data_IF_321873925164
#
_entry.id   IF_321873925164
#
_cell.length_a   1.000
_cell.length_b   1.000
_cell.length_c   1.000
_cell.angle_alpha   90.00
_cell.angle_beta   90.00
_cell.angle_gamma   90.00
#
_symmetry.space_group_name_H-M   'P 1'
#
loop_
_entity.id
_entity.type
_entity.pdbx_description
1 polymer ?
#
# COMPACT_ATOMS: atom_id res chain seq x y z
N UNK A 1 6.52 -13.57 -26.14
CA UNK A 1 5.79 -12.48 -26.14
C UNK A 1 6.34 -11.25 -25.37
N UNK A 2 7.08 -10.40 -25.11
CA UNK A 2 7.99 -9.69 -24.36
C UNK A 2 7.43 -8.31 -23.83
N UNK A 3 5.96 -7.98 -24.72
CA UNK A 3 4.72 -7.85 -24.27
C UNK A 3 3.78 -7.36 -22.89
N UNK A 4 4.76 -8.65 -21.77
CA UNK A 4 3.94 -9.16 -20.58
C UNK A 4 5.38 -8.76 -19.54
N UNK A 5 4.98 -7.86 -18.24
CA UNK A 5 6.09 -8.01 -17.56
C UNK A 5 6.08 -9.78 -16.65
N UNK A 6 7.66 -10.08 -16.91
CA UNK A 6 8.15 -11.29 -16.68
C UNK A 6 7.21 -11.63 -14.81
N UNK A 7 6.26 -11.85 -14.99
CA UNK A 7 5.30 -12.66 -13.67
C UNK A 7 6.43 -14.10 -13.72
N UNK A 8 7.17 -13.98 -12.62
CA UNK A 8 7.24 -15.35 -12.30
C UNK A 8 6.27 -16.41 -11.99
N UNK A 9 5.67 -17.28 -12.78
CA UNK A 9 4.67 -17.74 -12.57
C UNK A 9 4.38 -18.41 -11.29
N UNK A 10 3.20 -18.40 -10.32
CA UNK A 10 3.34 -18.66 -8.61
C UNK A 10 2.60 -17.22 -7.81
N UNK A 11 1.02 -17.61 -7.91
CA UNK A 11 0.06 -16.70 -7.15
C UNK A 11 -0.11 -15.27 -7.77
N UNK A 12 -0.91 -14.47 -7.59
CA UNK A 12 -1.03 -13.04 -7.43
C UNK A 12 -0.55 -12.14 -7.90
N UNK A 13 0.54 -12.07 -7.41
CA UNK A 13 1.97 -11.26 -6.83
C UNK A 13 2.79 -11.59 -7.27
N UNK A 14 3.08 -12.49 -7.95
CA UNK A 14 4.50 -13.20 -8.49
C UNK A 14 5.26 -14.31 -7.77
N UNK A 15 4.49 -14.42 -6.70
CA UNK A 15 5.61 -14.53 -5.60
C UNK A 15 5.57 -16.30 -5.29
N UNK A 16 6.80 -17.13 -6.32
CA UNK A 16 7.12 -18.05 -5.87
C UNK A 16 8.36 -18.42 -4.39
N UNK A 17 8.31 -19.31 -3.69
CA UNK A 17 9.33 -19.47 -3.05
C UNK A 17 10.98 -18.75 -3.80
N UNK A 18 11.44 -18.47 -1.88
CA UNK A 18 12.93 -17.60 -2.80
C UNK A 18 12.76 -16.84 -3.54
N UNK A 19 11.71 -16.12 -3.58
CA UNK A 19 11.67 -14.38 -3.85
C UNK A 19 11.42 -13.28 -3.10
N UNK A 20 10.70 -12.15 -3.22
CA UNK A 20 10.91 -11.11 -2.13
C UNK A 20 11.18 -9.33 -2.92
N UNK A 21 10.91 -8.73 -1.73
CA UNK A 21 11.50 -7.56 -2.57
C UNK A 21 12.81 -7.45 -1.95
N UNK A 22 13.65 -6.78 -2.72
CA UNK A 22 15.39 -5.47 -2.36
C UNK A 22 14.95 -4.65 -1.80
N UNK A 23 13.74 -4.13 -1.48
CA UNK A 23 13.63 -2.65 -1.18
C UNK A 23 12.16 -1.98 -1.89
N UNK A 24 11.57 -1.20 -0.89
CA UNK A 24 10.80 -0.09 -1.59
C UNK A 24 11.58 1.14 -1.83
N UNK A 25 10.87 1.85 -2.95
CA UNK A 25 11.52 3.53 -2.70
C UNK A 25 9.57 3.74 -2.97
N UNK A 26 8.90 4.64 -2.33
CA UNK A 26 7.71 5.39 -2.48
C UNK A 26 7.89 6.89 -3.22
N UNK A 27 6.86 7.09 -4.20
CA UNK A 27 7.06 8.75 -4.54
C UNK A 27 5.84 9.14 -3.92
N UNK A 28 6.27 10.34 -3.13
CA UNK A 28 5.57 11.07 -2.97
C UNK A 28 4.13 11.95 -4.16
N UNK A 29 3.06 12.03 -4.42
CA UNK A 29 2.56 12.13 -5.41
C UNK A 29 2.05 13.58 -5.07
N UNK A 30 1.40 13.61 -3.87
CA UNK A 30 0.87 14.68 -3.49
C UNK A 30 1.53 16.19 -3.46
N UNK A 31 2.77 15.80 -3.45
CA UNK A 31 3.89 16.76 -3.67
C UNK A 31 4.36 16.93 -5.14
N UNK A 32 4.19 16.40 -5.75
CA UNK A 32 4.35 16.48 -7.46
C UNK A 32 2.90 17.03 -8.07
N UNK A 33 1.28 16.81 -7.42
CA UNK A 33 0.26 17.61 -7.68
C UNK A 33 0.64 18.99 -7.56
N UNK A 34 1.51 19.15 -6.15
CA UNK A 34 1.61 20.63 -5.83
C UNK A 34 2.46 21.44 -6.83
N UNK A 35 3.55 21.06 -7.26
CA UNK A 35 4.49 21.92 -7.94
C UNK A 35 4.37 21.49 -8.80
N UNK A 36 3.33 20.70 -9.78
CA UNK A 36 3.07 20.92 -11.26
C UNK A 36 1.96 21.21 -11.48
N UNK A 37 2.16 22.34 -13.22
CA UNK A 37 0.81 23.29 -13.45
C UNK A 37 0.35 22.30 -14.03
N UNK A 38 0.73 21.59 -15.40
CA UNK A 38 0.53 20.70 -16.79
C UNK A 38 0.44 19.60 -16.51
N UNK A 39 -0.10 18.49 -17.21
CA UNK A 39 -0.29 16.95 -16.88
C UNK A 39 1.26 16.58 -17.87
N UNK A 40 1.77 16.93 -18.89
CA UNK A 40 3.17 16.95 -19.40
C UNK A 40 4.28 16.92 -18.34
N UNK A 41 4.26 18.29 -17.35
CA UNK A 41 5.10 18.51 -16.64
C UNK A 41 5.11 17.35 -15.22
N UNK A 42 3.65 17.28 -14.89
CA UNK A 42 3.26 15.80 -13.61
C UNK A 42 3.96 14.65 -14.24
N UNK A 43 3.71 14.21 -15.68
CA UNK A 43 4.75 13.33 -16.63
C UNK A 43 6.21 13.22 -16.20
N UNK A 44 6.60 14.28 -16.77
CA UNK A 44 8.12 14.65 -16.48
C UNK A 44 8.34 14.69 -15.49
N UNK A 45 7.90 15.14 -14.18
CA UNK A 45 8.82 15.23 -13.42
C UNK A 45 8.54 13.96 -12.47
N UNK A 46 7.14 13.15 -12.85
CA UNK A 46 7.22 11.44 -11.99
C UNK A 46 8.36 10.64 -12.49
N UNK A 47 8.44 10.98 -13.88
CA UNK A 47 9.81 10.07 -14.84
C UNK A 47 11.30 10.26 -13.79
N UNK A 48 11.79 11.55 -13.70
CA UNK A 48 12.58 12.14 -12.80
C UNK A 48 12.84 10.96 -12.02
N UNK A 49 11.44 10.85 -10.64
CA UNK A 49 11.88 10.31 -9.58
C UNK A 49 11.71 9.19 -9.96
N UNK A 50 10.93 8.79 -10.71
CA UNK A 50 10.89 6.83 -10.74
C UNK A 50 12.37 6.10 -11.33
N UNK A 51 13.05 7.18 -11.98
CA UNK A 51 14.47 7.13 -12.59
C UNK A 51 15.60 7.20 -11.44
N UNK A 52 15.43 8.56 -10.70
CA UNK A 52 15.98 7.75 -9.38
C UNK A 52 16.05 7.10 -8.41
N UNK A 53 14.81 6.46 -8.08
CA UNK A 53 13.87 5.66 -7.02
C UNK A 53 14.71 3.56 -8.16
N UNK A 54 14.59 3.81 -9.32
CA UNK A 54 15.46 2.98 -9.99
C UNK A 54 17.01 2.37 -9.71
N UNK A 55 17.54 3.93 -9.79
CA UNK A 55 19.24 4.31 -9.40
C UNK A 55 19.36 3.23 -8.04
N UNK A 56 18.08 4.37 -7.04
CA UNK A 56 18.53 3.76 -5.70
C UNK A 56 18.35 1.99 -5.44
N UNK A 57 17.43 1.62 -5.64
CA UNK A 57 17.50 0.07 -6.13
C UNK A 57 18.33 -0.77 -6.60
N UNK A 58 18.63 -0.31 -7.71
CA UNK A 58 20.22 -0.74 -8.22
C UNK A 58 21.53 -0.61 -7.77
N UNK A 59 21.61 0.43 -6.62
CA UNK A 59 22.96 0.49 -5.71
C UNK A 59 22.46 -0.43 -5.16
N UNK A 60 21.31 -0.48 -4.52
CA UNK A 60 20.88 -1.50 -3.29
C UNK A 60 21.13 -2.98 -3.45
N UNK A 61 20.89 -3.03 -4.98
CA UNK A 61 20.83 -4.76 -5.38
C UNK A 61 22.28 -5.34 -5.60
N UNK A 62 23.43 -4.02 -5.70
CA UNK A 62 24.65 -4.78 -6.07
C UNK A 62 24.95 -4.50 -4.79
N UNK A 63 24.77 -3.71 -4.02
CA UNK A 63 25.16 -3.98 -2.05
C UNK A 63 25.05 -5.25 -1.82
N UNK A 64 23.30 -5.46 -1.88
CA UNK A 64 22.74 -6.89 -1.03
C UNK A 64 24.00 -8.29 -1.70
N UNK A 65 24.08 -7.80 -3.20
CA UNK A 65 25.23 -9.39 -3.60
C UNK A 65 26.44 -9.22 -3.29
N UNK A 66 27.11 -8.14 -3.19
CA UNK A 66 28.19 -7.45 -2.35
C UNK A 66 28.22 -8.58 -0.65
N UNK A 67 27.13 -8.06 -0.28
CA UNK A 67 27.13 -8.09 1.52
C UNK A 67 27.01 -9.98 1.62
N UNK A 68 26.02 -10.68 0.72
CA UNK A 68 25.90 -11.56 0.74
C UNK A 68 27.59 -12.77 0.06
N UNK A 69 28.00 -12.27 -0.60
CA UNK A 69 29.24 -12.87 -1.42
C UNK A 69 29.97 -12.91 0.09
N UNK A 70 30.11 -11.63 0.95
CA UNK A 70 31.17 -11.60 2.17
C UNK A 70 30.82 -11.95 3.29
N UNK A 71 29.75 -13.18 2.94
CA UNK A 71 29.15 -13.94 4.21
C UNK A 71 28.23 -13.08 5.14
N UNK A 72 27.70 -11.67 5.23
CA UNK A 72 27.43 -10.96 6.52
C UNK A 72 25.89 -11.55 6.19
N UNK A 73 25.62 -12.32 5.30
CA UNK A 73 23.88 -12.42 4.97
C UNK A 73 23.68 -14.35 5.38
N UNK A 74 24.54 -15.04 6.29
CA UNK A 74 25.09 -16.50 6.23
C UNK A 74 23.62 -17.68 5.98
N UNK A 75 22.60 -17.03 6.22
CA UNK A 75 21.37 -18.11 6.58
C UNK A 75 20.93 -17.77 5.03
N UNK A 76 20.56 -16.28 4.40
CA UNK A 76 20.13 -16.28 3.14
C UNK A 76 21.33 -16.80 2.40
N UNK A 77 22.32 -16.20 2.29
CA UNK A 77 23.46 -17.44 1.54
C UNK A 77 22.84 -18.72 1.15
N UNK A 78 22.79 -19.64 2.41
CA UNK A 78 22.41 -20.85 2.34
C UNK A 78 21.15 -21.11 1.71
N UNK A 79 19.64 -20.51 1.90
CA UNK A 79 18.65 -20.53 0.91
C UNK A 79 18.67 -20.14 -0.07
N UNK A 80 19.41 -19.54 -0.77
CA UNK A 80 19.59 -18.94 -2.32
C UNK A 80 20.11 -19.19 -2.92
N UNK A 81 21.16 -20.29 -2.12
CA UNK A 81 22.29 -20.81 -2.99
C UNK A 81 22.07 -21.84 -4.47
N UNK A 82 20.83 -22.15 -4.41
CA UNK A 82 20.07 -23.16 -5.60
C UNK A 82 19.90 -22.01 -6.74
N UNK A 83 19.69 -20.59 -6.23
CA UNK A 83 19.15 -19.44 -7.34
C UNK A 83 21.21 -18.93 -7.64
N UNK A 84 21.91 -18.71 -6.80
CA UNK A 84 23.22 -18.36 -7.30
C UNK A 84 23.65 -19.28 -8.20
N UNK A 85 23.48 -20.75 -8.02
CA UNK A 85 24.02 -21.91 -8.90
C UNK A 85 23.85 -22.00 -10.40
N UNK A 86 22.04 -20.96 -10.34
CA UNK A 86 21.24 -21.07 -11.57
C UNK A 86 21.71 -19.53 -12.50
N UNK A 87 21.46 -18.69 -11.60
CA UNK A 87 21.58 -17.22 -12.14
C UNK A 87 23.18 -16.54 -11.99
N UNK A 88 23.66 -16.72 -11.32
CA UNK A 88 25.15 -16.30 -10.33
C UNK A 88 25.04 -15.14 -9.52
N UNK A 89 23.76 -15.24 -9.43
CA UNK A 89 23.06 -14.01 -8.60
C UNK A 89 22.04 -14.23 -7.21
N UNK A 90 22.56 -13.97 -5.62
CA UNK A 90 21.87 -14.67 -5.13
C UNK A 90 20.15 -13.63 -5.38
N UNK A 91 20.32 -12.63 -5.21
CA UNK A 91 18.91 -11.51 -5.38
C UNK A 91 18.27 -11.42 -6.38
N UNK A 92 18.77 -12.47 -7.62
CA UNK A 92 18.26 -12.66 -8.75
C UNK A 92 16.98 -12.54 -9.77
N UNK A 93 16.09 -13.12 -8.23
CA UNK A 93 14.58 -13.81 -8.15
C UNK A 93 14.02 -12.31 -7.64
N UNK A 94 14.79 -11.86 -6.90
CA UNK A 94 14.27 -10.33 -5.95
C UNK A 94 13.92 -9.50 -6.69
N UNK A 95 12.32 -8.82 -6.80
CA UNK A 95 11.56 -7.34 -7.45
C UNK A 95 12.22 -5.83 -6.53
N UNK A 96 12.88 -4.96 -7.64
CA UNK A 96 12.58 -3.81 -7.12
C UNK A 96 11.36 -2.98 -7.28
N UNK A 97 10.97 -2.78 -6.13
CA UNK A 97 9.45 -2.08 -5.64
C UNK A 97 9.61 -0.56 -5.79
N UNK A 98 9.07 -0.44 -6.30
CA UNK A 98 8.34 1.20 -6.60
C UNK A 98 7.17 1.54 -6.04
N UNK A 99 7.12 2.30 -4.89
CA UNK A 99 5.66 2.43 -4.53
C UNK A 99 5.34 4.13 -4.75
N UNK A 100 3.61 4.47 -4.64
CA UNK A 100 3.43 5.39 -4.14
C UNK A 100 2.44 5.83 -2.77
N UNK A 101 2.20 6.71 -3.13
CA UNK A 101 1.50 7.16 -1.36
C UNK A 101 0.52 8.55 -1.91
N UNK A 102 -0.46 8.73 -1.36
CA UNK A 102 -1.47 10.19 -1.91
C UNK A 102 -1.85 9.99 -2.93
N UNK A 103 -2.18 9.52 -3.17
CA UNK A 103 -3.03 9.91 -4.89
C UNK A 103 -4.29 10.36 -4.76
N UNK A 104 -4.66 10.56 -3.73
CA UNK A 104 -6.73 11.89 -3.32
C UNK A 104 -5.44 13.05 -3.17
N UNK A 105 -4.26 13.13 -2.72
CA UNK A 105 -3.96 14.68 -1.87
C UNK A 105 -3.21 15.16 -3.35
N UNK A 106 -2.88 14.39 -4.20
CA UNK A 106 -2.26 14.39 -5.99
C UNK A 106 -3.39 14.89 -6.47
N UNK A 107 -4.51 14.52 -6.70
CA UNK A 107 -5.88 15.28 -7.47
C UNK A 107 -6.10 16.35 -6.68
N UNK A 108 -6.40 16.32 -5.48
CA UNK A 108 -6.54 17.83 -4.47
C UNK A 108 -5.84 18.82 -4.69
N UNK A 109 -4.40 18.51 -4.94
CA UNK A 109 -3.58 19.72 -5.47
C UNK A 109 -3.22 20.10 -6.63
N UNK A 110 -3.36 18.82 -7.76
CA UNK A 110 -3.49 19.02 -9.04
C UNK A 110 -5.09 19.52 -10.04
N UNK A 111 -5.60 19.12 -9.72
CA UNK A 111 -7.30 19.27 -10.35
C UNK A 111 -8.25 20.01 -9.35
N UNK A 112 -7.97 20.28 -8.28
CA UNK A 112 -8.63 20.55 -7.69
C UNK A 112 -10.22 19.58 -7.60
N UNK A 113 -10.38 18.81 -7.71
CA UNK A 113 -10.84 17.52 -7.06
C UNK A 113 -10.81 16.18 -6.76
N UNK A 114 -11.02 15.59 -5.73
CA UNK A 114 -10.89 14.38 -5.40
C UNK A 114 -10.53 12.96 -5.86
N UNK A 115 -10.10 12.27 -5.39
CA UNK A 115 -10.17 10.66 -6.45
C UNK A 115 -11.19 9.98 -6.77
N UNK A 116 -12.57 10.37 -5.55
CA UNK A 116 -13.33 9.89 -6.24
C UNK A 116 -14.27 10.13 -7.31
N UNK A 117 -14.10 11.28 -7.80
CA UNK A 117 -14.81 11.94 -9.04
C UNK A 117 -14.01 11.42 -10.05
N UNK A 118 -14.84 11.14 -10.86
CA UNK A 118 -14.53 10.65 -12.59
C UNK A 118 -13.42 10.87 -13.12
N UNK A 119 -12.76 12.44 -12.87
CA UNK A 119 -11.62 12.79 -13.24
C UNK A 119 -10.51 12.51 -12.32
N UNK A 120 -10.63 12.66 -11.09
CA UNK A 120 -9.48 12.29 -10.45
C UNK A 120 -9.41 10.74 -10.35
N UNK A 121 -10.38 9.31 -10.80
CA UNK A 121 -10.25 8.31 -11.03
C UNK A 121 -9.43 7.97 -11.93
N UNK A 122 -9.96 8.61 -13.14
CA UNK A 122 -9.27 8.68 -14.53
C UNK A 122 -8.02 9.21 -14.89
N UNK A 123 -7.49 10.04 -13.79
CA UNK A 123 -6.38 10.56 -13.42
C UNK A 123 -5.36 9.84 -12.58
N UNK A 124 -5.54 9.19 -11.58
CA UNK A 124 -5.21 7.79 -10.87
C UNK A 124 -4.60 6.68 -11.63
N UNK A 125 -6.04 6.60 -13.16
CA UNK A 125 -5.30 5.22 -13.77
C UNK A 125 -4.67 5.70 -15.03
N UNK A 126 -4.32 6.68 -15.35
CA UNK A 126 -3.30 7.08 -16.29
C UNK A 126 -2.22 7.16 -15.32
N UNK A 127 -1.94 7.59 -14.10
CA UNK A 127 -0.67 7.56 -13.40
C UNK A 127 -0.23 6.30 -13.11
N UNK A 128 -1.18 5.64 -12.56
CA UNK A 128 -0.94 3.81 -12.97
C UNK A 128 -0.46 3.41 -14.01
N UNK A 129 -0.75 3.55 -15.00
CA UNK A 129 -0.33 3.02 -16.19
C UNK A 129 0.66 3.36 -16.63
N UNK A 130 0.94 4.90 -16.69
CA UNK A 130 2.32 5.35 -16.97
C UNK A 130 3.16 4.65 -16.06
N UNK A 131 3.46 4.43 -14.69
CA UNK A 131 4.15 4.02 -13.95
C UNK A 131 4.29 2.67 -14.30
N UNK A 132 3.40 1.62 -14.66
CA UNK A 132 3.72 0.50 -15.14
C UNK A 132 4.49 0.45 -16.03
N UNK A 133 4.19 1.33 -17.74
CA UNK A 133 5.04 1.42 -18.68
C UNK A 133 6.30 1.86 -18.12
N UNK A 134 6.70 2.54 -17.51
CA UNK A 134 7.82 3.02 -17.25
C UNK A 134 9.20 2.00 -16.45
N UNK A 135 8.01 1.15 -15.28
CA UNK A 135 8.70 -0.14 -14.57
C UNK A 135 8.97 -1.62 -15.62
N UNK A 136 8.14 -1.73 -16.65
CA UNK A 136 8.20 -2.41 -17.87
C UNK A 136 9.65 -1.88 -18.85
N UNK A 137 9.47 -0.55 -19.01
CA UNK A 137 11.15 -0.75 -19.21
C UNK A 137 12.71 -1.02 -18.68
N UNK A 138 12.53 -0.40 -16.78
CA UNK A 138 13.50 -0.55 -15.98
C UNK A 138 13.65 -1.45 -16.28
N UNK A 139 12.82 -3.08 -16.36
CA UNK A 139 12.97 -4.65 -16.38
C UNK A 139 13.55 -5.58 -17.93
N UNK A 140 13.40 -4.14 -18.59
CA UNK A 140 14.12 -4.48 -20.46
C UNK A 140 15.62 -4.04 -20.32
N UNK A 141 15.74 -2.82 -19.58
CA UNK A 141 17.16 -2.04 -19.82
C UNK A 141 18.52 -3.17 -18.60
N UNK A 142 17.26 -3.14 -17.52
CA UNK A 142 18.66 -3.95 -16.31
C UNK A 142 18.70 -5.33 -16.18
N UNK A 143 17.25 -6.19 -17.15
CA UNK A 143 17.44 -7.17 -16.80
C UNK A 143 16.83 -7.76 -15.23
N UNK A 144 16.66 -6.96 -14.26
CA UNK A 144 15.79 -7.15 -13.35
C UNK A 144 14.56 -6.89 -13.10
N UNK A 145 13.63 -7.80 -12.02
CA UNK A 145 12.69 -8.16 -11.60
C UNK A 145 11.67 -6.50 -11.02
N UNK A 146 11.13 -5.77 -11.83
CA UNK A 146 10.84 -4.60 -11.12
C UNK A 146 9.17 -4.71 -11.10
N UNK A 147 8.65 -4.37 -9.74
CA UNK A 147 6.89 -4.06 -9.48
C UNK A 147 6.72 -2.71 -9.01
N UNK A 148 5.30 -2.75 -9.06
CA UNK A 148 4.11 -1.46 -8.63
C UNK A 148 3.57 -1.56 -7.32
N UNK A 149 3.72 -1.03 -6.14
CA UNK A 149 2.89 -1.52 -5.18
C UNK A 149 2.37 -0.30 -4.64
N UNK A 150 1.66 -0.66 -3.53
CA UNK A 150 0.20 0.37 -2.93
C UNK A 150 1.29 0.15 -1.88
N UNK A 151 2.02 1.23 -1.79
CA UNK A 151 2.66 1.55 -0.41
C UNK A 151 2.08 1.21 1.29
N UNK A 152 1.86 -0.08 1.93
CA UNK A 152 1.33 0.37 3.29
C UNK A 152 1.71 1.70 4.13
N UNK A 153 2.97 2.06 3.80
CA UNK A 153 2.76 3.66 3.95
C UNK A 153 2.70 3.95 5.08
N UNK A 154 2.16 2.95 6.78
CA UNK A 154 2.08 3.27 8.02
C UNK A 154 2.77 4.89 8.43
N UNK A 155 4.12 4.63 8.50
CA UNK A 155 5.13 5.85 8.92
C UNK A 155 5.36 7.05 7.80
N UNK A 156 5.01 6.57 6.86
CA UNK A 156 5.42 7.52 5.21
C UNK A 156 3.98 8.57 5.31
N UNK A 157 3.20 8.46 5.34
CA UNK A 157 1.95 9.11 5.40
C UNK A 157 1.99 10.38 6.33
N UNK A 158 2.14 10.00 7.05
CA UNK A 158 2.42 11.01 7.75
C UNK A 158 3.75 11.58 7.74
N UNK A 159 5.02 11.34 7.88
CA UNK A 159 6.43 11.75 7.81
C UNK A 159 5.91 12.59 6.03
N UNK A 160 5.89 12.09 5.23
CA UNK A 160 5.60 13.13 4.25
C UNK A 160 4.42 14.48 4.04
N UNK A 161 3.39 13.88 4.67
CA UNK A 161 2.10 15.23 4.23
C UNK A 161 2.87 16.36 5.57
N UNK A 162 3.79 15.37 6.70
CA UNK A 162 4.73 16.89 7.76
C UNK A 162 5.71 17.74 7.38
N UNK A 163 6.76 16.71 6.60
CA UNK A 163 7.65 17.71 5.67
C UNK A 163 7.07 18.39 4.70
N UNK A 164 5.72 18.24 3.54
CA UNK A 164 5.59 19.28 2.96
C UNK A 164 4.80 19.93 3.52
N UNK A 165 3.75 20.52 4.83
CA UNK A 165 3.68 21.33 5.02
C UNK A 165 4.36 22.27 5.56
N UNK A 166 5.82 21.57 6.19
CA UNK A 166 6.49 22.66 6.59
C UNK A 166 7.43 23.29 5.11
N UNK A 167 7.46 22.49 4.24
CA UNK A 167 8.23 23.23 3.35
C UNK A 167 7.06 24.54 1.95
N UNK A 168 5.64 23.48 2.47
CA UNK A 168 4.70 24.60 1.11
C UNK A 168 3.59 24.48 2.47
N UNK A 169 3.45 25.27 3.23
CA UNK A 169 2.25 26.12 3.88
C UNK A 169 0.93 25.49 3.43
N UNK A 170 0.55 25.86 2.34
CA UNK A 170 -0.64 25.96 1.70
C UNK A 170 -0.98 24.72 0.51
N UNK A 171 -0.04 23.62 0.68
CA UNK A 171 -0.33 22.19 0.19
C UNK A 171 -1.57 21.73 0.75
N UNK A 172 -2.24 20.96 0.09
CA UNK A 172 -3.39 20.14 0.79
C UNK A 172 -3.16 19.06 1.37
N UNK A 173 -3.31 18.70 2.49
CA UNK A 173 -3.32 17.14 3.50
C UNK A 173 -3.92 17.10 3.85
N UNK A 174 -4.70 15.56 3.99
CA UNK A 174 -5.87 15.20 4.70
C UNK A 174 -5.39 15.24 6.50
N UNK A 175 -5.96 15.33 7.29
CA UNK A 175 -6.09 15.74 8.66
C UNK A 175 -6.13 17.11 9.56
N UNK A 176 -6.71 17.77 10.03
CA UNK A 176 -6.46 19.49 10.44
C UNK A 176 -5.28 19.54 11.29
N UNK A 177 -5.12 18.73 12.03
CA UNK A 177 -4.39 19.07 13.66
C UNK A 177 -2.36 18.42 13.01
N UNK A 178 -2.96 16.83 12.73
CA UNK A 178 -1.92 15.65 12.36
C UNK A 178 -2.42 15.37 10.76
N UNK A 179 -1.92 16.16 10.12
CA UNK A 179 -1.78 15.79 8.35
C UNK A 179 -0.98 14.70 7.86
N UNK A 180 -1.94 14.06 7.08
CA UNK A 180 -1.46 12.66 6.68
C UNK A 180 -1.92 12.86 4.60
N UNK A 181 -1.31 11.89 4.44
CA UNK A 181 -1.85 11.78 3.31
C UNK A 181 -2.51 9.83 2.76
N UNK A 182 -3.67 9.98 2.30
CA UNK A 182 -4.61 9.06 1.92
C UNK A 182 -3.37 8.13 0.88
N UNK A 183 -3.70 6.53 1.95
CA UNK A 183 -2.56 5.44 1.16
C UNK A 183 -2.89 5.52 0.23
N UNK A 184 -1.73 4.70 -0.56
CA UNK A 184 -1.55 4.76 -2.16
C UNK A 184 -2.86 5.36 -3.07
N UNK A 185 -3.89 4.29 -3.70
CA UNK A 185 -4.66 5.42 -4.22
C UNK A 185 -5.99 5.11 -3.60
N UNK A 186 -6.27 4.66 -2.52
CA UNK A 186 -7.53 4.23 -1.95
C UNK A 186 -8.41 5.59 -1.99
N UNK A 187 -9.98 5.50 -1.67
CA UNK A 187 -10.52 6.39 -1.35
C UNK A 187 -10.10 7.39 -0.34
N UNK A 188 -10.68 8.36 0.09
CA UNK A 188 -10.34 9.41 1.34
C UNK A 188 -11.26 8.42 2.69
N UNK A 189 -10.05 8.85 3.89
CA UNK A 189 -11.05 8.16 5.57
C UNK A 189 -12.61 8.68 5.15
N UNK A 190 -13.26 7.49 5.71
CA UNK A 190 -14.36 8.19 6.20
C UNK A 190 -15.63 8.68 4.81
N UNK A 191 -15.51 7.97 3.60
CA UNK A 191 -15.67 8.53 2.06
C UNK A 191 -17.13 7.94 2.10
N UNK A 192 -17.44 6.88 1.92
CA UNK A 192 -18.61 6.01 2.38
C UNK A 192 -18.52 4.70 3.35
N UNK A 193 -19.38 4.59 3.67
CA UNK A 193 -19.89 3.21 4.99
C UNK A 193 -20.52 1.77 3.62
N UNK A 194 -20.88 2.27 1.99
CA UNK A 194 -20.96 1.32 1.06
C UNK A 194 -19.86 1.11 0.47
N UNK A 195 -19.83 -0.70 0.97
CA UNK A 195 -18.77 -1.16 0.60
C UNK A 195 -18.72 -1.73 -1.06
N UNK A 196 -20.02 -1.76 -1.48
CA UNK A 196 -19.78 -1.84 -3.13
C UNK A 196 -19.70 -0.92 -3.92
N UNK A 197 -19.88 0.80 -3.41
CA UNK A 197 -19.50 2.08 -3.51
C UNK A 197 -17.64 1.65 -4.19
N UNK A 198 -17.31 1.56 -2.99
CA UNK A 198 -15.74 1.12 -2.36
C UNK A 198 -14.91 0.13 -3.58
N UNK A 199 -15.68 -0.77 -3.67
CA UNK A 199 -15.29 -2.00 -4.52
C UNK A 199 -15.29 -1.77 -5.95
N UNK A 200 -16.50 -1.06 -6.34
CA UNK A 200 -17.27 -0.43 -7.66
C UNK A 200 -15.19 0.88 -8.01
N UNK A 201 -15.52 1.61 -7.01
CA UNK A 201 -14.43 2.94 -7.39
C UNK A 201 -12.85 2.16 -7.47
N UNK A 202 -12.72 1.00 -6.30
CA UNK A 202 -10.80 0.43 -6.34
C UNK A 202 -10.77 -0.47 -7.45
N UNK A 203 -12.07 -1.45 -7.95
CA UNK A 203 -11.47 -2.80 -8.58
C UNK A 203 -10.27 -2.24 -9.92
N UNK A 204 -10.87 -1.21 -10.76
CA UNK A 204 -9.63 -1.12 -11.92
C UNK A 204 -8.34 -0.56 -11.26
N UNK A 205 -8.31 0.61 -10.21
CA UNK A 205 -6.94 1.05 -9.95
C UNK A 205 -6.35 0.12 -9.17
N UNK A 206 -6.30 -1.10 -8.47
CA UNK A 206 -6.05 -2.21 -8.23
C UNK A 206 -5.60 -2.89 -8.40
N UNK A 207 -5.94 -3.50 -9.92
CA UNK A 207 -5.77 -4.40 -10.38
C UNK A 207 -4.47 -3.78 -11.33
N UNK A 208 -4.38 -2.43 -11.33
CA UNK A 208 -2.82 -1.75 -12.03
C UNK A 208 -1.94 -2.43 -11.20
N UNK A 209 -1.80 -2.25 -9.81
CA UNK A 209 -0.59 -2.99 -9.21
C UNK A 209 -0.01 -4.45 -9.82
N UNK A 210 1.29 -4.14 -9.63
CA UNK A 210 1.95 -5.39 -10.11
C UNK A 210 2.47 -5.93 -8.82
N UNK A 211 2.73 -5.13 -8.01
CA UNK A 211 3.42 -5.92 -6.59
C UNK A 211 2.01 -5.86 -5.26
N UNK A 212 2.42 -5.54 -4.66
CA UNK A 212 1.50 -5.68 -3.13
C UNK A 212 0.41 -4.54 -3.37
N UNK A 213 -1.36 -5.00 -3.07
CA UNK A 213 -1.92 -4.35 -2.72
C UNK A 213 -3.04 -5.01 -1.55
N UNK A 214 -3.93 -3.93 -0.96
CA UNK A 214 -5.33 -4.76 -0.53
C UNK A 214 -6.28 -3.68 -0.21
N UNK A 215 -7.30 -4.16 -0.78
CA UNK A 215 -8.24 -3.45 -0.55
C UNK A 215 -9.00 -3.73 1.20
N UNK A 216 -9.30 -2.52 2.03
CA UNK A 216 -9.60 -3.33 3.31
C UNK A 216 -11.37 -2.26 3.18
N UNK A 217 -11.82 -3.43 3.63
CA UNK A 217 -13.48 -3.48 3.79
C UNK A 217 -13.89 -3.60 5.08
N UNK A 218 -14.34 -2.18 5.49
CA UNK A 218 -14.70 -1.73 6.92
C UNK A 218 -16.05 -2.43 7.27
N UNK A 219 -16.19 -3.16 8.52
CA UNK A 219 -17.33 -3.20 8.91
C UNK A 219 -17.64 -2.84 10.13
N UNK A 220 -18.86 -2.09 10.53
CA UNK A 220 -19.31 -1.66 11.85
C UNK A 220 -19.08 -2.38 12.83
N UNK A 221 -19.50 -4.10 12.50
CA UNK A 221 -19.07 -4.94 13.21
C UNK A 221 -19.07 -6.36 12.65
N UNK A 222 -18.44 -7.23 13.81
CA UNK A 222 -18.52 -8.66 13.28
C UNK A 222 -19.55 -9.51 13.45
N UNK A 223 -19.73 -9.89 11.34
CA UNK A 223 -20.88 -10.98 10.84
C UNK A 223 -20.69 -12.07 11.43
N UNK A 224 -21.83 -12.26 12.27
CA UNK A 224 -22.08 -13.77 13.05
C UNK A 224 -22.61 -14.90 12.12
N UNK A 225 -22.90 -14.12 10.99
CA UNK A 225 -23.93 -15.66 9.83
C UNK A 225 -22.65 -15.73 9.03
N UNK A 226 -22.22 -17.32 9.01
CA UNK A 226 -20.91 -17.89 8.55
C UNK A 226 -21.62 -17.80 6.87
N UNK A 227 -22.91 -17.66 6.34
CA UNK A 227 -23.40 -18.60 5.39
C UNK A 227 -23.24 -16.56 4.47
N UNK A 228 -24.18 -15.77 5.65
CA UNK A 228 -23.44 -14.17 5.31
C UNK A 228 -22.22 -13.40 4.55
N UNK A 229 -21.10 -14.74 5.07
CA UNK A 229 -19.75 -13.76 5.24
C UNK A 229 -19.64 -14.61 4.13
N UNK A 230 -19.65 -15.90 3.55
CA UNK A 230 -19.68 -16.95 2.37
C UNK A 230 -20.13 -16.36 1.15
N UNK A 231 -20.74 -15.85 1.18
CA UNK A 231 -22.15 -14.92 0.32
C UNK A 231 -21.26 -13.63 -0.22
N UNK A 232 -21.35 -13.11 0.65
CA UNK A 232 -20.23 -11.71 0.30
C UNK A 232 -18.83 -11.95 -0.14
N UNK A 233 -17.84 -12.76 0.32
CA UNK A 233 -16.81 -13.04 -0.28
C UNK A 233 -16.94 -13.38 -1.25
N UNK A 234 -17.96 -14.76 -1.67
CA UNK A 234 -18.22 -15.17 -3.17
C UNK A 234 -18.64 -14.32 -4.21
N UNK A 235 -19.20 -13.10 -3.77
CA UNK A 235 -19.71 -11.99 -4.28
C UNK A 235 -19.09 -11.08 -5.23
N UNK A 236 -17.88 -11.26 -4.05
CA UNK A 236 -16.96 -9.77 -4.30
C UNK A 236 -16.09 -10.77 -5.12
N UNK A 237 -15.39 -11.98 -5.10
CA UNK A 237 -14.16 -12.77 -5.56
C UNK A 237 -15.06 -12.89 -7.41
N UNK A 238 -16.43 -13.39 -7.47
CA UNK A 238 -17.27 -13.65 -8.53
C UNK A 238 -17.53 -12.22 -9.66
N UNK A 239 -17.50 -10.83 -9.05
CA UNK A 239 -17.87 -9.66 -9.38
C UNK A 239 -17.07 -9.23 -9.44
N UNK A 240 -15.56 -8.60 -8.95
CA UNK A 240 -14.10 -7.79 -9.28
C UNK A 240 -12.97 -8.59 -9.73
N UNK A 241 -12.20 -7.66 -10.17
CA UNK A 241 -11.05 -8.58 -10.67
C UNK A 241 -9.75 -8.41 -9.37
N UNK A 242 -10.27 -7.30 -8.25
CA UNK A 242 -9.38 -7.47 -6.85
C UNK A 242 -8.28 -8.15 -6.65
N UNK A 243 -7.07 -8.15 -6.26
CA UNK A 243 -6.20 -8.82 -6.29
C UNK A 243 -6.18 -9.85 -4.91
N UNK A 244 -6.30 -8.48 -3.77
CA UNK A 244 -6.86 -9.14 -2.44
C UNK A 244 -7.73 -7.99 -1.46
N UNK A 245 -8.60 -8.40 -1.09
CA UNK A 245 -9.69 -7.51 -0.34
C UNK A 245 -9.55 -8.17 1.59
N UNK A 246 -9.79 -7.45 2.40
CA UNK A 246 -9.95 -7.88 3.59
C UNK A 246 -11.33 -7.35 4.24
N UNK A 247 -12.04 -8.15 4.57
CA UNK A 247 -13.26 -7.96 5.95
C UNK A 247 -12.82 -7.39 7.02
N UNK A 248 -12.49 -6.33 7.45
CA UNK A 248 -11.65 -5.63 8.76
C UNK A 248 -13.37 -4.90 9.53
N UNK A 249 -14.14 -5.90 10.66
CA UNK A 249 -14.95 -5.50 11.48
C UNK A 249 -13.95 -4.73 12.93
N UNK A 250 -14.89 -4.11 13.42
CA UNK A 250 -14.30 -3.10 14.39
C UNK A 250 -15.33 -4.06 15.57
N UNK A 251 -14.18 -3.63 16.57
CA UNK A 251 -13.92 -4.58 17.95
C UNK A 251 -13.19 -3.84 19.01
N UNK A 252 -13.74 -4.02 20.03
CA UNK A 252 -12.74 -3.04 21.27
C UNK A 252 -12.35 -3.92 22.16
N UNK A 253 -11.52 -4.03 22.63
CA UNK A 253 -10.78 -4.65 24.21
C UNK A 253 -11.32 -4.24 25.44
N UNK A 254 -11.68 -4.87 26.19
CA UNK A 254 -11.46 -4.61 27.68
C UNK A 254 -10.41 -5.18 28.51
N UNK A 255 -9.22 -5.17 29.33
CA UNK A 255 -8.57 -5.21 29.67
C UNK A 255 -9.37 -6.79 30.81
N UNK A 256 -10.15 -6.60 30.87
CA UNK A 256 -11.04 -7.69 31.55
C UNK A 256 -12.18 -8.47 31.17
N UNK A 257 -12.78 -8.24 30.27
CA UNK A 257 -13.95 -8.84 28.97
C UNK A 257 -12.98 -9.69 28.09
N UNK A 258 -12.18 -8.79 27.78
CA UNK A 258 -11.40 -9.34 26.53
C UNK A 258 -12.46 -8.52 25.48
N UNK A 259 -12.07 -9.46 23.98
CA UNK A 259 -13.02 -8.68 22.72
C UNK A 259 -14.42 -8.58 22.73
N UNK A 260 -14.58 -7.21 22.20
CA UNK A 260 -16.33 -6.48 22.49
C UNK A 260 -16.53 -6.70 21.05
N UNK A 261 -17.82 -6.65 20.53
CA UNK A 261 -17.97 -6.98 19.34
C UNK A 261 -18.81 -5.47 18.94
N UNK A 262 -17.93 -4.58 18.19
CA UNK A 262 -17.89 -3.31 17.56
C UNK A 262 -17.32 -2.22 18.50
N UNK A 263 -17.71 -1.17 18.61
CA UNK A 263 -16.80 -0.06 19.09
C UNK A 263 -17.35 0.20 20.58
N UNK A 264 -16.63 0.76 21.41
CA UNK A 264 -16.98 0.73 22.62
C UNK A 264 -16.20 2.07 23.71
N UNK A 265 -16.65 3.61 23.68
CA UNK A 265 -15.30 3.87 25.04
C UNK A 265 -15.23 3.60 25.92
N UNK A 266 -16.26 2.75 26.81
CA UNK A 266 -16.27 2.26 28.36
C UNK A 266 -16.55 0.64 27.68
N UNK A 267 -16.06 -0.20 28.33
CA UNK A 267 -16.63 -1.95 28.34
C UNK A 267 -18.54 -1.80 28.55
N UNK A 268 -19.13 -2.16 28.46
CA UNK A 268 -20.59 -2.60 28.92
C UNK A 268 -20.61 -3.31 29.23
N UNK A 269 -19.92 -4.33 29.89
CA UNK A 269 -20.54 -5.03 30.99
C UNK A 269 -20.24 -4.56 32.63
N UNK A 270 -20.43 -4.70 33.41
CA UNK A 270 -19.76 -4.42 35.26
C UNK A 270 -19.15 -4.80 35.53
N UNK A 271 -17.95 -3.91 36.09
CA UNK A 271 -16.74 -4.42 36.31
C UNK A 271 -16.87 -4.64 37.98
N UNK A 272 -15.89 -5.36 38.78
CA UNK A 272 -16.05 -5.47 40.22
C UNK A 272 -15.00 -4.67 40.62
N UNK A 273 -14.80 -3.46 41.93
CA UNK A 273 -14.26 -2.90 42.16
C UNK A 273 -12.95 -3.05 42.52
N UNK A 274 -12.54 -4.39 43.13
CA UNK A 274 -11.40 -5.04 43.14
C UNK A 274 -10.68 -5.45 41.44
N UNK A 275 -11.48 -5.65 40.38
CA UNK A 275 -10.70 -5.72 38.82
C UNK A 275 -10.64 -3.92 38.30
N UNK A 276 -11.39 -3.21 38.76
CA UNK A 276 -11.12 -1.77 38.40
C UNK A 276 -9.85 -1.57 39.22
N UNK A 277 -9.31 -1.46 40.17
CA UNK A 277 -8.49 -1.34 41.24
C UNK A 277 -6.99 -2.37 40.57
N UNK A 278 -7.32 -3.55 40.17
CA UNK A 278 -6.30 -4.09 39.30
C UNK A 278 -5.24 -3.40 38.32
N UNK A 279 -6.69 -2.44 37.22
CA UNK A 279 -6.63 -1.33 36.16
C UNK A 279 -6.05 -0.02 36.61
N UNK A 280 -6.03 -0.03 38.01
CA UNK A 280 -5.76 1.66 38.35
C UNK A 280 -6.47 2.35 38.32
N UNK A 281 -7.80 1.98 38.41
CA UNK A 281 -9.06 2.80 38.50
C UNK A 281 -9.29 2.89 39.75
N UNK A 282 -9.48 4.16 40.62
CA UNK A 282 -9.78 4.18 41.57
C UNK A 282 -11.57 4.33 41.76
N UNK A 283 -12.14 3.23 42.41
CA UNK A 283 -13.57 3.50 42.83
C UNK A 283 -13.69 3.85 44.54
N UNK A 284 -14.60 4.97 44.24
CA UNK A 284 -14.77 5.29 45.81
C UNK A 284 -15.86 3.91 46.38
N UNK A 285 -15.18 3.31 47.49
CA UNK A 285 -15.82 2.34 47.85
C UNK A 285 -16.79 2.93 49.29
#
# INVERSE_FOLDING_TARGET
DNRELRKRGGGLFGANPLTGSIGVVTVNLPRLGYLCQTEEQFFVELEKLMVLAKNSLEIKRKALENFTLSDLYPYTKFYLSGVFDRDKKYWGNHFSTIGLVGMNEACINFLNADISTIEGKTFAVKVLDFMRDRIMKFQEETGHFYNLEATPAEGVTYRFARSDKNLYPDIKTAGKNEPYYTNSVHLPVNHTDDLFEVLDHQDELQTKFTGGTVVHLFLGEKIDDIEVVKSLVRRIAESYALPYFTLTPTFSICPIHGYLTGEHKYCPYDHSPEELLKYGIEVDI
#
